data_IF_698248388551
#
_entry.id   IF_698248388551
#
_cell.length_a   1.000
_cell.length_b   1.000
_cell.length_c   1.000
_cell.angle_alpha   90.00
_cell.angle_beta   90.00
_cell.angle_gamma   90.00
#
_symmetry.space_group_name_H-M   'P 1'
#
loop_
_entity.id
_entity.type
_entity.pdbx_description
1 polymer ?
#
# COMPACT_ATOMS: atom_id res chain seq x y z
N UNK A 1 -4.27 39.46 -0.01
CA UNK A 1 -5.63 39.45 0.61
C UNK A 1 -5.67 37.97 1.23
N UNK A 2 -5.11 36.76 0.70
CA UNK A 2 -4.86 35.36 1.37
C UNK A 2 -3.89 35.22 2.10
N UNK A 3 -2.80 35.51 1.96
CA UNK A 3 -2.08 35.77 3.09
C UNK A 3 -2.27 35.14 4.38
N UNK A 4 -3.08 35.66 5.37
CA UNK A 4 -3.80 34.85 6.27
C UNK A 4 -4.00 33.23 6.47
N UNK A 5 -4.51 33.09 5.30
CA UNK A 5 -4.86 31.59 5.49
C UNK A 5 -4.00 30.47 4.72
N UNK A 6 -2.55 30.88 4.56
CA UNK A 6 -1.70 30.28 4.81
C UNK A 6 -1.47 29.73 6.27
N UNK A 7 -1.17 30.73 7.13
CA UNK A 7 -1.03 29.84 8.69
C UNK A 7 -1.75 28.73 8.89
N UNK A 8 -0.89 27.88 9.75
CA UNK A 8 -1.45 26.82 10.15
C UNK A 8 -2.82 26.85 11.14
N UNK A 9 -3.58 26.54 11.07
CA UNK A 9 -4.97 26.64 11.37
C UNK A 9 -5.92 25.71 11.24
N UNK A 10 -7.14 25.19 12.24
CA UNK A 10 -7.77 24.02 11.87
C UNK A 10 -9.14 23.96 11.12
N UNK A 11 -9.12 25.63 11.08
CA UNK A 11 -10.28 25.76 10.57
C UNK A 11 -9.90 26.93 9.66
N UNK A 12 -9.93 27.30 8.23
CA UNK A 12 -9.92 28.38 7.12
C UNK A 12 -11.11 28.21 6.31
N UNK A 13 -11.66 29.88 6.56
CA UNK A 13 -12.64 29.87 5.58
C UNK A 13 -12.81 31.22 4.82
N UNK A 14 -12.90 31.68 3.52
CA UNK A 14 -12.98 32.63 2.83
C UNK A 14 -14.51 33.31 2.14
N UNK A 15 -15.05 33.80 2.77
CA UNK A 15 -16.23 34.72 2.19
C UNK A 15 -16.24 35.98 1.41
N UNK A 16 -16.92 35.89 0.41
CA UNK A 16 -16.89 37.18 -0.47
C UNK A 16 -17.70 36.95 -1.55
N UNK A 17 -17.67 37.71 -2.55
CA UNK A 17 -18.85 37.45 -3.56
C UNK A 17 -18.35 36.86 -5.06
N UNK A 18 -19.05 36.71 -6.22
CA UNK A 18 -18.65 35.57 -6.98
C UNK A 18 -17.29 36.06 -7.66
N UNK A 19 -16.50 35.64 -8.80
CA UNK A 19 -14.75 36.14 -9.31
C UNK A 19 -14.10 36.24 -8.08
N UNK A 20 -14.18 36.14 -6.82
CA UNK A 20 -13.31 37.04 -5.90
C UNK A 20 -11.82 35.98 -6.14
N UNK A 21 -11.92 34.97 -7.05
CA UNK A 21 -10.14 34.02 -6.99
C UNK A 21 -10.56 32.98 -5.68
N UNK A 22 -11.38 32.87 -4.58
CA UNK A 22 -11.95 31.76 -3.15
C UNK A 22 -11.73 30.85 -3.89
N UNK A 23 -11.68 29.77 -4.98
CA UNK A 23 -11.77 28.84 -5.08
C UNK A 23 -10.41 28.38 -6.00
N UNK A 24 -9.78 28.81 -6.42
CA UNK A 24 -8.83 28.60 -6.91
C UNK A 24 -7.69 29.17 -6.25
N UNK A 25 -7.69 29.93 -5.57
CA UNK A 25 -6.59 30.64 -4.18
C UNK A 25 -6.77 28.67 -3.05
N UNK A 26 -7.93 28.07 -3.03
CA UNK A 26 -7.88 26.77 -1.82
C UNK A 26 -7.63 25.75 -2.90
N UNK A 27 -8.07 26.06 -4.44
CA UNK A 27 -7.46 24.61 -5.34
C UNK A 27 -5.79 24.96 -5.47
N UNK A 28 -5.09 25.56 -5.41
CA UNK A 28 -4.07 25.73 -5.46
C UNK A 28 -3.61 25.13 -3.67
N UNK A 29 -3.53 25.37 -2.96
CA UNK A 29 -3.33 25.74 -1.81
C UNK A 29 -3.27 24.28 -1.38
N UNK A 30 -4.25 23.47 -2.32
CA UNK A 30 -4.78 21.57 -2.06
C UNK A 30 -3.29 21.22 -2.78
N UNK A 31 -2.81 21.09 -4.22
CA UNK A 31 -2.20 20.83 -5.17
C UNK A 31 -0.79 21.16 -4.19
N UNK A 32 -0.06 22.17 -3.46
CA UNK A 32 0.93 22.32 -3.15
C UNK A 32 1.21 21.40 -1.43
N UNK A 33 0.02 21.75 -1.12
CA UNK A 33 0.19 20.67 0.18
C UNK A 33 0.01 19.69 0.14
N UNK A 34 -0.84 18.78 -0.88
CA UNK A 34 -0.57 17.53 -1.26
C UNK A 34 1.09 17.25 -1.81
N UNK A 35 1.69 18.45 -2.30
CA UNK A 35 2.89 17.93 -2.86
C UNK A 35 4.17 18.06 -1.50
N UNK A 36 3.91 19.47 -0.50
CA UNK A 36 4.98 19.01 0.02
C UNK A 36 4.52 18.50 1.60
N UNK A 37 3.49 17.91 1.43
CA UNK A 37 3.26 16.58 2.92
C UNK A 37 3.04 14.88 2.01
N UNK A 38 3.64 14.35 2.02
CA UNK A 38 3.81 12.94 1.76
C UNK A 38 2.04 12.10 2.47
N UNK A 39 1.39 11.92 1.61
CA UNK A 39 0.02 11.03 2.44
C UNK A 39 -0.84 12.02 2.57
N UNK A 40 -1.24 12.94 2.21
CA UNK A 40 -2.00 13.91 2.32
C UNK A 40 -3.34 13.74 1.66
N UNK A 41 -4.29 13.80 2.42
CA UNK A 41 -6.07 13.07 2.01
C UNK A 41 -6.83 14.07 2.01
N UNK A 42 -7.55 14.66 1.19
CA UNK A 42 -8.39 15.05 1.07
C UNK A 42 -9.54 14.91 0.65
N UNK A 43 -11.06 15.47 1.07
CA UNK A 43 -12.11 15.46 1.10
C UNK A 43 -13.07 17.08 0.20
N UNK A 44 -13.25 16.92 -0.67
CA UNK A 44 -13.83 18.00 -1.19
C UNK A 44 -15.11 17.92 -1.65
N UNK A 45 -16.43 18.41 -0.66
CA UNK A 45 -17.22 18.30 0.10
C UNK A 45 -18.08 19.30 -0.69
N UNK A 46 -20.05 19.27 -1.18
CA UNK A 46 -20.53 20.20 -1.88
C UNK A 46 -22.06 19.83 -1.45
N UNK A 47 -22.85 21.15 -1.20
CA UNK A 47 -24.60 20.06 -0.90
C UNK A 47 -25.07 20.08 -1.72
N UNK A 48 -25.47 20.35 -3.13
CA UNK A 48 -26.57 19.79 -4.10
C UNK A 48 -25.51 19.18 -5.21
N UNK A 49 -25.89 18.03 -5.57
CA UNK A 49 -25.21 16.73 -6.68
C UNK A 49 -26.22 16.43 -7.55
N UNK A 50 -26.04 17.04 -8.38
CA UNK A 50 -26.66 16.54 -10.05
C UNK A 50 -25.53 16.48 -11.05
N UNK A 51 -24.92 17.55 -11.43
CA UNK A 51 -23.80 17.54 -12.29
C UNK A 51 -22.59 18.35 -11.98
N UNK A 52 -22.38 18.59 -10.46
CA UNK A 52 -21.33 19.41 -10.43
C UNK A 52 -19.86 18.39 -10.01
N UNK A 53 -19.94 17.08 -9.68
CA UNK A 53 -19.02 16.26 -9.40
C UNK A 53 -17.57 16.68 -10.16
N UNK A 54 -18.28 17.21 -11.76
CA UNK A 54 -16.86 17.76 -12.57
C UNK A 54 -16.25 19.12 -12.33
N UNK A 55 -16.87 19.68 -11.05
CA UNK A 55 -16.94 21.07 -11.06
C UNK A 55 -15.51 21.74 -10.16
N UNK A 56 -15.39 21.36 -8.71
CA UNK A 56 -14.08 21.11 -8.39
C UNK A 56 -13.77 20.39 -8.46
N UNK A 57 -13.77 18.74 -8.88
CA UNK A 57 -12.45 17.80 -9.95
C UNK A 57 -12.17 18.29 -10.58
N UNK A 58 -12.28 19.05 -11.53
CA UNK A 58 -12.06 19.61 -13.02
C UNK A 58 -10.74 21.17 -12.61
N UNK A 59 -11.40 21.93 -11.72
CA UNK A 59 -11.11 23.08 -10.87
C UNK A 59 -9.21 22.34 -10.27
N UNK A 60 -9.34 21.64 -9.94
CA UNK A 60 -8.43 20.67 -9.27
C UNK A 60 -7.02 20.38 -10.24
N UNK A 61 -8.18 19.51 -11.28
CA UNK A 61 -7.12 18.97 -12.09
C UNK A 61 -6.49 20.16 -13.16
N UNK A 62 -7.07 21.32 -13.45
CA UNK A 62 -6.90 22.38 -13.96
C UNK A 62 -5.44 23.24 -13.51
N UNK A 63 -5.68 23.32 -11.68
CA UNK A 63 -4.49 23.62 -10.98
C UNK A 63 -3.47 22.67 -11.06
N UNK A 64 -3.69 21.29 -10.98
CA UNK A 64 -2.20 20.34 -10.89
C UNK A 64 -1.48 20.82 -12.38
N UNK A 65 -2.52 20.57 -13.71
CA UNK A 65 -1.82 21.13 -15.16
C UNK A 65 -0.97 22.50 -14.91
N UNK A 66 -1.67 23.99 -14.28
CA UNK A 66 -1.25 24.52 -14.31
C UNK A 66 0.08 25.27 -13.60
N UNK A 67 -0.09 24.23 -12.45
CA UNK A 67 1.62 24.46 -12.04
C UNK A 67 2.29 23.25 -12.30
N UNK A 68 2.00 23.07 -13.38
CA UNK A 68 3.51 21.72 -13.84
C UNK A 68 3.43 20.81 -13.28
N UNK A 69 2.42 20.32 -12.28
CA UNK A 69 3.10 18.80 -11.20
C UNK A 69 2.91 18.05 -11.44
N UNK A 70 2.18 17.62 -12.69
CA UNK A 70 1.15 16.66 -12.99
C UNK A 70 1.99 15.13 -13.27
N UNK A 71 3.21 15.43 -13.04
CA UNK A 71 3.76 14.15 -12.96
C UNK A 71 3.49 13.42 -11.98
N UNK A 72 3.39 13.65 -10.52
CA UNK A 72 3.24 13.06 -9.33
C UNK A 72 1.84 12.86 -9.29
N UNK A 73 0.69 13.53 -10.05
CA UNK A 73 -0.59 13.02 -9.73
C UNK A 73 -1.63 11.85 -10.65
N UNK A 74 -2.06 10.89 -10.02
CA UNK A 74 -3.24 10.38 -11.14
C UNK A 74 -4.15 10.48 -11.04
N UNK A 75 -4.90 10.79 -12.59
CA UNK A 75 -6.26 11.38 -12.37
C UNK A 75 -7.06 10.29 -12.67
N UNK A 76 -8.12 9.90 -12.24
CA UNK A 76 -9.48 8.84 -12.32
C UNK A 76 -10.35 9.67 -12.40
N UNK A 77 -11.24 8.53 -12.94
CA UNK A 77 -12.62 9.47 -12.99
C UNK A 77 -13.54 9.61 -11.62
N UNK A 78 -13.22 9.05 -10.51
CA UNK A 78 -14.21 9.35 -9.25
C UNK A 78 -12.62 10.03 -8.18
N UNK A 79 -11.49 10.00 -8.36
CA UNK A 79 -10.59 10.74 -7.17
C UNK A 79 -9.15 11.39 -8.04
N UNK A 80 -8.25 11.71 -7.29
CA UNK A 80 -7.02 11.86 -7.68
C UNK A 80 -6.28 11.24 -6.94
N UNK A 81 -5.16 10.29 -7.16
CA UNK A 81 -4.15 10.24 -6.10
C UNK A 81 -2.87 11.25 -6.31
N UNK A 82 -2.30 11.36 -5.21
CA UNK A 82 -1.28 12.63 -5.10
C UNK A 82 0.15 11.84 -4.52
N UNK A 83 0.96 12.84 -5.17
CA UNK A 83 2.65 12.03 -4.88
C UNK A 83 2.62 11.93 -3.30
N UNK A 84 2.86 10.38 -2.72
CA UNK A 84 3.09 9.82 -1.55
C UNK A 84 2.22 9.32 -0.98
N UNK A 85 1.37 8.25 -1.86
CA UNK A 85 0.28 7.04 -1.64
C UNK A 85 -1.07 8.24 -1.08
N UNK A 86 -1.04 9.66 -1.02
CA UNK A 86 -2.06 10.30 -1.09
C UNK A 86 -3.27 10.44 -1.52
N UNK A 87 -4.92 10.72 -1.55
CA UNK A 87 -5.40 11.02 -2.30
C UNK A 87 -6.95 12.29 -2.32
N UNK A 88 -7.28 12.80 -3.04
CA UNK A 88 -8.48 13.93 -3.24
C UNK A 88 -9.54 12.93 -3.43
N UNK A 89 -10.85 13.42 -2.88
CA UNK A 89 -11.89 12.52 -3.17
C UNK A 89 -13.14 13.38 -3.51
N UNK A 90 -14.44 13.34 -3.97
CA UNK A 90 -14.68 14.14 -5.13
C UNK A 90 -16.39 13.63 -4.08
N UNK A 91 -16.98 14.04 -2.81
CA UNK A 91 -18.20 13.48 -2.13
C UNK A 91 -19.36 15.16 -2.18
N UNK A 92 -21.17 14.48 -2.48
CA UNK A 92 -22.08 15.57 -2.58
C UNK A 92 -22.72 15.20 -0.83
N UNK A 93 -22.99 15.96 -0.19
CA UNK A 93 -23.70 15.96 1.10
C UNK A 93 -25.05 15.28 1.07
N UNK A 94 -25.94 15.35 -0.36
CA UNK A 94 -27.34 14.76 -0.47
C UNK A 94 -27.16 13.12 -1.08
N UNK A 95 -26.23 12.15 -0.49
CA UNK A 95 -26.48 11.12 -0.37
C UNK A 95 -27.85 10.14 0.47
N UNK A 96 -27.66 11.21 1.29
CA UNK A 96 -28.72 10.35 2.94
C UNK A 96 -29.64 11.66 3.48
N UNK A 97 -30.50 11.16 3.81
CA UNK A 97 -32.04 12.19 3.22
C UNK A 97 -31.75 12.91 4.52
N UNK A 98 -31.76 14.30 4.63
CA UNK A 98 -32.80 15.22 5.41
C UNK A 98 -32.10 15.25 7.19
N UNK A 99 -30.82 15.32 7.41
CA UNK A 99 -31.12 16.42 9.02
C UNK A 99 -29.58 17.36 9.03
N UNK A 100 -29.66 18.66 9.57
CA UNK A 100 -28.46 19.04 9.12
C UNK A 100 -27.20 18.63 9.89
N UNK A 101 -26.14 19.21 9.15
CA UNK A 101 -24.87 17.58 9.47
C UNK A 101 -24.31 17.79 10.93
N UNK A 102 -24.59 16.58 11.79
CA UNK A 102 -23.98 16.09 13.06
C UNK A 102 -22.70 15.87 13.01
N UNK A 103 -21.96 16.15 13.97
CA UNK A 103 -20.57 15.54 13.77
C UNK A 103 -20.19 14.00 13.36
N UNK A 104 -21.32 13.24 13.27
CA UNK A 104 -21.56 12.32 13.16
C UNK A 104 -21.59 12.29 11.81
N UNK A 105 -22.31 12.74 10.85
CA UNK A 105 -22.07 12.40 9.30
C UNK A 105 -20.36 12.72 8.97
N UNK A 106 -20.34 14.17 9.78
CA UNK A 106 -18.58 14.31 9.08
C UNK A 106 -17.51 13.04 9.15
N UNK A 107 -17.71 12.41 10.82
CA UNK A 107 -16.84 11.15 11.18
C UNK A 107 -17.26 9.95 9.92
N UNK A 108 -18.56 9.79 9.81
CA UNK A 108 -19.38 8.52 8.73
C UNK A 108 -18.46 8.88 7.12
N UNK A 109 -18.80 10.43 6.86
CA UNK A 109 -17.43 10.22 5.53
C UNK A 109 -16.21 10.33 5.67
N UNK A 110 -15.98 11.05 6.73
CA UNK A 110 -14.02 10.67 6.94
C UNK A 110 -13.83 9.31 6.94
N UNK A 111 -14.98 8.34 7.84
CA UNK A 111 -14.54 6.96 7.95
C UNK A 111 -14.88 5.88 6.36
N UNK A 112 -15.80 6.46 5.87
CA UNK A 112 -16.05 6.07 4.46
C UNK A 112 -14.80 6.15 3.64
N UNK A 113 -14.39 7.61 3.80
CA UNK A 113 -13.52 8.26 2.68
C UNK A 113 -12.04 7.13 2.87
N UNK A 114 -11.83 7.18 4.32
CA UNK A 114 -10.71 6.26 5.28
C UNK A 114 -10.82 5.06 4.73
N UNK A 115 -11.61 4.43 3.99
CA UNK A 115 -12.16 2.92 3.99
C UNK A 115 -12.18 2.90 2.75
N UNK A 116 -12.03 3.53 1.78
CA UNK A 116 -12.22 3.63 0.77
C UNK A 116 -10.70 3.60 0.08
N UNK A 117 -10.41 4.85 0.61
CA UNK A 117 -8.66 4.84 0.56
C UNK A 117 -8.13 4.00 1.20
N UNK A 118 -8.34 2.36 2.00
CA UNK A 118 -7.53 1.42 2.22
C UNK A 118 -7.69 0.52 1.09
N UNK A 119 -8.92 0.24 0.05
CA UNK A 119 -9.42 -0.12 -0.87
C UNK A 119 -8.41 0.15 -2.52
N UNK A 120 -7.76 1.32 -2.57
CA UNK A 120 -7.00 2.04 -3.34
C UNK A 120 -6.03 1.80 -3.35
N UNK A 121 -5.31 2.12 -2.17
CA UNK A 121 -4.14 1.99 -1.56
C UNK A 121 -3.25 0.40 -2.22
N UNK A 122 -4.10 -0.46 -2.02
CA UNK A 122 -4.30 -2.06 -2.45
C UNK A 122 -4.25 -2.31 -3.19
N UNK A 123 -5.17 -2.04 -4.64
CA UNK A 123 -4.72 -2.22 -5.70
C UNK A 123 -3.88 -1.31 -6.70
N UNK A 124 -3.43 -0.16 -6.59
CA UNK A 124 -2.14 0.25 -7.18
C UNK A 124 -0.71 -0.54 -6.51
N UNK A 125 -0.87 -0.81 -5.13
CA UNK A 125 0.38 -1.96 -4.55
C UNK A 125 0.47 -3.04 -5.49
N UNK A 126 -1.26 -3.90 -5.90
CA UNK A 126 -0.55 -5.03 -6.39
C UNK A 126 -0.34 -4.70 -8.10
N UNK A 127 -0.77 -3.64 -8.77
CA UNK A 127 -0.34 -3.10 -9.88
C UNK A 127 1.17 -3.26 -10.13
N UNK A 128 2.04 -2.61 -9.11
CA UNK A 128 3.14 -2.30 -8.61
C UNK A 128 3.85 -3.66 -8.71
N UNK A 129 3.44 -4.64 -8.07
CA UNK A 129 3.80 -5.26 -7.67
C UNK A 129 4.12 -6.60 -8.80
N UNK A 130 2.77 -6.52 -9.54
CA UNK A 130 2.48 -7.02 -11.08
C UNK A 130 3.82 -6.92 -11.91
N UNK A 131 3.77 -5.53 -12.22
CA UNK A 131 4.75 -4.28 -13.20
C UNK A 131 6.13 -5.38 -12.91
N UNK A 132 6.76 -5.32 -11.38
CA UNK A 132 8.00 -5.66 -10.97
C UNK A 132 8.65 -7.02 -11.17
N UNK A 133 7.25 -7.74 -10.97
CA UNK A 133 7.52 -9.50 -10.85
C UNK A 133 7.72 -9.33 -12.60
N UNK A 134 6.78 -8.86 -13.48
CA UNK A 134 6.97 -9.17 -14.98
C UNK A 134 8.46 -8.52 -15.45
N UNK A 135 8.68 -7.51 -14.65
CA UNK A 135 10.04 -7.08 -14.58
C UNK A 135 11.20 -7.91 -14.58
N UNK A 136 11.06 -8.53 -13.71
CA UNK A 136 12.35 -9.48 -13.24
C UNK A 136 11.67 -11.02 -13.46
N UNK A 137 10.67 -11.12 -14.13
CA UNK A 137 10.48 -12.43 -15.12
C UNK A 137 11.22 -12.44 -16.79
N UNK A 138 11.07 -11.07 -16.93
CA UNK A 138 11.62 -10.66 -17.94
C UNK A 138 13.26 -10.17 -18.06
N UNK A 139 13.83 -9.69 -17.11
CA UNK A 139 15.20 -9.69 -17.07
C UNK A 139 15.85 -11.29 -16.76
N UNK A 140 15.38 -12.06 -15.84
CA UNK A 140 15.95 -13.39 -16.11
C UNK A 140 15.25 -14.30 -17.47
N UNK A 141 14.85 -13.95 -18.49
CA UNK A 141 14.25 -14.75 -19.83
C UNK A 141 13.32 -15.14 -19.96
N UNK A 142 12.93 -15.43 -18.84
CA UNK A 142 11.34 -16.18 -19.38
C UNK A 142 10.26 -15.11 -20.12
N UNK A 143 10.21 -15.24 -21.21
CA UNK A 143 8.56 -15.09 -21.94
C UNK A 143 7.79 -15.82 -21.38
N UNK A 144 6.45 -15.43 -22.07
CA UNK A 144 4.85 -15.68 -21.28
C UNK A 144 4.61 -17.18 -21.98
N UNK A 145 5.23 -17.50 -23.00
CA UNK A 145 4.61 -18.96 -23.67
C UNK A 145 5.60 -20.14 -23.17
N UNK A 146 6.75 -19.92 -22.20
CA UNK A 146 7.20 -21.43 -21.48
C UNK A 146 6.67 -21.53 -20.14
N UNK A 147 5.56 -20.69 -19.82
CA UNK A 147 4.54 -21.16 -18.47
C UNK A 147 4.38 -23.04 -17.91
N UNK A 148 4.64 -23.49 -19.23
CA UNK A 148 4.42 -25.61 -18.97
C UNK A 148 5.42 -25.84 -18.89
N UNK A 149 6.25 -25.14 -19.82
CA UNK A 149 8.10 -26.13 -18.73
C UNK A 149 8.65 -25.69 -17.52
N UNK A 150 8.36 -24.33 -17.19
CA UNK A 150 9.14 -24.04 -16.02
C UNK A 150 8.27 -24.76 -14.93
N UNK A 151 6.76 -24.91 -14.69
CA UNK A 151 5.77 -25.34 -13.95
C UNK A 151 6.40 -27.55 -13.82
N UNK A 152 7.13 -27.66 -14.89
CA UNK A 152 7.03 -29.27 -14.78
C UNK A 152 8.85 -29.06 -14.46
N UNK A 153 10.09 -28.44 -14.38
CA UNK A 153 11.06 -28.26 -14.01
C UNK A 153 11.12 -28.07 -12.27
N UNK A 154 10.25 -26.94 -12.24
CA UNK A 154 9.81 -27.22 -10.49
C UNK A 154 9.19 -28.16 -9.56
N UNK A 155 8.45 -28.85 -10.37
CA UNK A 155 7.98 -29.90 -10.00
C UNK A 155 9.27 -31.26 -9.72
N UNK A 156 10.28 -31.00 -10.43
CA UNK A 156 11.12 -31.97 -10.58
C UNK A 156 11.99 -31.81 -9.67
N UNK A 157 12.41 -30.32 -9.22
CA UNK A 157 13.61 -30.28 -8.31
C UNK A 157 12.97 -30.18 -6.90
N UNK A 158 11.91 -30.04 -6.84
CA UNK A 158 11.17 -29.98 -5.72
C UNK A 158 11.22 -31.77 -4.88
N UNK A 159 11.13 -32.47 -6.00
CA UNK A 159 11.33 -33.94 -5.42
C UNK A 159 12.95 -34.17 -4.65
N UNK A 160 14.11 -33.69 -5.72
CA UNK A 160 15.12 -33.72 -5.35
C UNK A 160 15.31 -33.24 -4.27
N UNK A 161 15.43 -32.50 -3.68
CA UNK A 161 15.57 -31.40 -2.51
C UNK A 161 15.01 -32.47 -1.10
N UNK A 162 13.63 -32.94 -1.27
CA UNK A 162 13.12 -33.94 -0.15
C UNK A 162 14.07 -34.96 -0.48
N UNK A 163 14.68 -35.65 -1.67
CA UNK A 163 15.36 -36.88 -1.65
C UNK A 163 16.79 -36.34 -0.81
N UNK A 164 17.21 -35.38 -0.99
CA UNK A 164 18.59 -35.12 -0.47
C UNK A 164 18.33 -34.96 1.14
N UNK A 165 17.16 -34.23 1.93
CA UNK A 165 17.37 -34.30 2.95
C UNK A 165 17.16 -35.91 3.92
N UNK A 166 16.62 -36.41 3.13
CA UNK A 166 15.85 -37.96 3.72
C UNK A 166 17.62 -38.88 3.83
N UNK A 167 18.41 -38.25 2.50
CA UNK A 167 19.27 -39.62 2.43
C UNK A 167 20.59 -39.26 3.66
N UNK A 168 20.88 -37.97 4.32
CA UNK A 168 21.70 -37.29 5.00
C UNK A 168 21.18 -37.80 6.53
N UNK A 169 19.99 -37.63 6.96
CA UNK A 169 19.12 -37.75 7.94
C UNK A 169 19.52 -39.07 8.81
N UNK A 170 19.66 -39.97 7.82
CA UNK A 170 19.68 -41.49 8.38
C UNK A 170 20.85 -42.09 8.56
N UNK A 171 21.99 -41.24 7.70
CA UNK A 171 23.43 -41.99 7.78
C UNK A 171 23.82 -40.90 9.07
N UNK A 172 23.37 -40.25 9.35
CA UNK A 172 24.09 -39.25 10.37
C UNK A 172 23.63 -39.67 11.54
N UNK A 173 22.16 -39.99 11.23
CA UNK A 173 21.91 -40.76 12.90
C UNK A 173 21.79 -42.16 13.23
N UNK A 174 22.68 -43.03 12.26
CA UNK A 174 23.22 -44.00 12.45
C UNK A 174 24.61 -44.01 13.07
N UNK A 175 25.43 -43.19 12.31
CA UNK A 175 26.90 -42.53 12.91
C UNK A 175 27.08 -41.95 14.47
N UNK A 176 25.68 -41.10 15.17
CA UNK A 176 25.81 -40.78 16.07
C UNK A 176 24.94 -41.59 17.17
N UNK A 177 24.10 -42.77 16.94
CA UNK A 177 24.41 -43.79 17.75
C UNK A 177 25.43 -45.20 18.24
N UNK A 178 26.57 -45.13 17.21
CA UNK A 178 27.00 -46.13 17.18
C UNK A 178 28.40 -45.23 18.54
N UNK A 179 28.53 -43.76 18.12
CA UNK A 179 29.45 -43.07 19.03
C UNK A 179 29.24 -42.87 20.48
N UNK A 180 28.04 -42.70 20.37
CA UNK A 180 26.99 -42.74 21.68
C UNK A 180 26.92 -44.25 22.28
N UNK A 181 26.63 -44.79 21.64
CA UNK A 181 26.85 -46.46 22.54
C UNK A 181 28.34 -46.94 22.49
N UNK A 182 29.51 -46.51 21.92
CA UNK A 182 30.84 -46.70 22.21
C UNK A 182 31.39 -45.97 23.53
N UNK A 183 30.89 -44.69 23.50
CA UNK A 183 31.21 -43.88 24.83
C UNK A 183 30.89 -44.38 26.04
N UNK A 184 29.38 -44.52 25.76
CA UNK A 184 28.60 -44.88 27.44
C UNK A 184 29.64 -46.47 27.41
N UNK A 185 29.97 -47.36 27.04
CA UNK A 185 30.51 -48.65 27.29
C UNK A 185 31.95 -48.33 27.56
N UNK A 186 32.32 -47.23 27.32
CA UNK A 186 33.99 -46.97 27.57
C UNK A 186 33.46 -46.65 29.25
N UNK A 187 32.69 -45.44 29.33
CA UNK A 187 32.85 -45.16 30.54
C UNK A 187 31.94 -46.00 31.77
N UNK A 188 31.28 -46.99 31.15
CA UNK A 188 30.75 -48.00 32.32
C UNK A 188 31.95 -49.00 32.51
N UNK A 189 32.43 -49.35 31.71
CA UNK A 189 34.21 -49.88 31.88
C UNK A 189 35.24 -49.50 32.59
N UNK A 190 34.99 -48.06 32.42
CA UNK A 190 36.50 -47.35 33.63
C UNK A 190 35.35 -47.06 34.52
N UNK A 191 34.37 -46.53 34.64
CA UNK A 191 33.87 -46.29 36.16
C UNK A 191 33.68 -47.66 36.74
N UNK A 192 33.50 -49.25 36.44
CA UNK A 192 34.13 -50.80 36.97
C UNK A 192 35.54 -51.24 37.39
N UNK A 193 36.53 -50.55 36.75
CA UNK A 193 38.33 -50.80 36.78
C UNK A 193 37.90 -49.77 38.10
N UNK A 194 37.62 -48.78 37.94
CA UNK A 194 37.69 -48.13 39.36
C UNK A 194 37.58 -48.50 41.18
N UNK A 195 36.16 -48.77 40.51
CA UNK A 195 35.47 -49.19 41.64
C UNK A 195 35.65 -50.77 41.95
N UNK A 196 36.55 -51.79 41.48
CA UNK A 196 36.53 -53.07 41.84
C UNK A 196 38.43 -53.09 42.03
N UNK A 197 39.01 -51.91 42.09
CA UNK A 197 40.11 -51.85 43.73
C UNK A 197 39.59 -51.67 44.74
#
# INVERSE_FOLDING_TARGET
>A
MFEPLLQPARYKGAFGGRGSGKSHFFGELLVEMCQAERGTLAVCIREAQRTLAQSSKRLVESKIASLGVGAGFKLYSDKIATPGDGAIIFRGMRYQAVTPMNEADVKAIVMETLIEQERVRRSDIDAVVVKTIATILTSFGIEEGDRKELRADFQHLRRWRRSVEQAQSYTFKAVITVIATGFIGAVWLGIKATLGK
#
